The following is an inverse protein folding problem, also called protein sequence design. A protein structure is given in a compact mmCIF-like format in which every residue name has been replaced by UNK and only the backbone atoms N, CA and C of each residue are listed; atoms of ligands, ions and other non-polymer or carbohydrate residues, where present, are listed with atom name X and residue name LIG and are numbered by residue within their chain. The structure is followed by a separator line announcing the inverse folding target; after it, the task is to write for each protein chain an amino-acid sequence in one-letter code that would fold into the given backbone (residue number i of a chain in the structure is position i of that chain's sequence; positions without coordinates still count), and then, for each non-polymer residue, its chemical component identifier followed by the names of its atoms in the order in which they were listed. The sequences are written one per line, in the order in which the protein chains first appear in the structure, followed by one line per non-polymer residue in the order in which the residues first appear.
data_IF_684160604460
#
_entry.id   IF_684160604460
#
_cell.length_a   1.000
_cell.length_b   1.000
_cell.length_c   1.000
_cell.angle_alpha   90.00
_cell.angle_beta   90.00
_cell.angle_gamma   90.00
#
_symmetry.space_group_name_H-M   'P 1'
#
loop_
_entity.id
_entity.type
_entity.pdbx_description
1 polymer ?
#
# COMPACT_ATOMS: atom_id res chain seq x y z
N UNK A 1 -2.54 -12.75 -23.79
CA UNK A 1 -3.05 -12.66 -22.85
C UNK A 1 -3.18 -10.97 -22.24
N UNK A 2 -4.83 -10.28 -21.98
CA UNK A 2 -4.04 -8.85 -21.65
C UNK A 2 -4.36 -8.30 -20.68
N UNK A 3 -4.10 -7.55 -20.28
CA UNK A 3 -3.74 -6.99 -18.07
C UNK A 3 -5.24 -6.69 -17.91
N UNK A 4 -6.12 -6.84 -18.84
CA UNK A 4 -7.67 -6.54 -18.07
C UNK A 4 -8.03 -8.42 -18.21
N UNK A 5 -7.60 -9.47 -19.20
CA UNK A 5 -8.02 -10.63 -18.81
C UNK A 5 -7.27 -11.28 -17.18
N UNK A 6 -6.11 -10.92 -16.92
CA UNK A 6 -5.16 -11.43 -16.01
C UNK A 6 -5.80 -10.61 -14.98
N UNK A 7 -6.64 -9.54 -14.53
CA UNK A 7 -7.13 -9.05 -13.52
C UNK A 7 -8.50 -9.99 -13.22
N UNK A 8 -8.99 -9.66 -14.35
CA UNK A 8 -10.27 -10.49 -14.15
C UNK A 8 -10.49 -12.41 -13.53
N UNK A 9 -9.41 -12.84 -14.19
CA UNK A 9 -8.82 -14.39 -13.50
C UNK A 9 -8.74 -13.85 -11.85
N UNK A 10 -7.84 -13.41 -11.53
CA UNK A 10 -7.47 -13.04 -10.16
C UNK A 10 -8.88 -12.91 -9.40
N UNK A 11 -9.22 -11.84 -9.41
CA UNK A 11 -11.16 -11.35 -9.21
C UNK A 11 -11.60 -12.84 -8.89
N UNK A 12 -12.33 -14.06 -10.23
CA UNK A 12 -12.34 -14.68 -10.12
C UNK A 12 -12.16 -15.58 -9.06
N UNK A 13 -10.37 -16.00 -9.34
CA UNK A 13 -10.04 -16.65 -8.32
C UNK A 13 -10.00 -16.64 -7.02
N UNK A 14 -9.89 -15.22 -6.77
CA UNK A 14 -10.17 -14.43 -5.33
C UNK A 14 -11.82 -14.95 -4.57
N UNK A 15 -12.83 -14.99 -5.76
CA UNK A 15 -14.28 -15.17 -5.40
C UNK A 15 -14.21 -16.81 -5.10
N UNK A 16 -13.74 -17.50 -5.96
CA UNK A 16 -13.52 -18.82 -5.66
C UNK A 16 -13.05 -19.44 -4.56
N UNK A 17 -11.97 -18.62 -3.66
CA UNK A 17 -11.11 -18.65 -3.18
C UNK A 17 -11.81 -18.49 -1.74
N UNK A 18 -12.66 -17.64 -1.40
CA UNK A 18 -13.15 -17.50 -0.49
C UNK A 18 -14.68 -18.36 -0.23
N UNK A 19 -15.01 -19.24 -1.11
CA UNK A 19 -16.08 -20.68 -1.02
C UNK A 19 -15.11 -21.43 -0.38
N UNK A 20 -14.14 -21.51 -0.61
CA UNK A 20 -12.82 -22.59 -0.29
C UNK A 20 -13.21 -22.57 1.17
N UNK A 21 -13.48 -24.06 2.03
CA UNK A 21 -13.18 -24.40 3.52
C UNK A 21 -11.91 -23.96 3.54
N UNK A 22 -11.87 -23.41 5.04
CA UNK A 22 -10.84 -22.86 5.60
C UNK A 22 -9.98 -23.79 6.26
N UNK A 23 -9.54 -25.02 5.80
CA UNK A 23 -9.24 -26.31 6.27
C UNK A 23 -8.04 -26.02 6.86
N UNK A 24 -7.16 -25.18 6.98
CA UNK A 24 -5.85 -24.94 7.26
C UNK A 24 -5.72 -24.64 9.11
N UNK A 25 -6.79 -23.72 9.39
CA UNK A 25 -7.49 -23.47 10.69
C UNK A 25 -7.44 -24.23 12.01
N UNK A 26 -7.37 -23.98 13.09
CA UNK A 26 -7.59 -25.61 14.01
C UNK A 26 -9.30 -25.70 13.91
N UNK A 27 -10.14 -26.66 14.24
CA UNK A 27 -11.50 -26.56 14.26
C UNK A 27 -11.74 -25.79 15.00
N UNK A 28 -13.02 -24.82 14.55
CA UNK A 28 -13.64 -24.08 15.33
C UNK A 28 -14.19 -24.34 16.76
N UNK A 29 -13.94 -24.39 17.40
CA UNK A 29 -14.56 -24.51 18.86
C UNK A 29 -16.25 -25.10 18.60
N UNK A 30 -16.53 -25.82 18.88
CA UNK A 30 -18.41 -26.61 18.49
C UNK A 30 -19.04 -25.80 19.82
N UNK A 31 -18.95 -25.21 20.40
CA UNK A 31 -19.01 -24.50 21.57
C UNK A 31 -20.11 -23.59 20.90
N UNK A 32 -19.70 -22.13 20.16
CA UNK A 32 -20.96 -21.32 19.57
C UNK A 32 -21.85 -22.06 19.31
N UNK A 33 -22.83 -21.41 19.44
CA UNK A 33 -24.31 -21.31 19.58
C UNK A 33 -24.40 -21.40 17.67
N UNK A 34 -24.65 -22.30 17.03
CA UNK A 34 -24.65 -22.45 15.46
C UNK A 34 -26.38 -21.41 15.30
N UNK A 35 -26.32 -20.49 15.32
CA UNK A 35 -27.48 -19.75 14.93
C UNK A 35 -28.64 -20.88 14.35
N UNK A 36 -29.56 -21.04 14.27
CA UNK A 36 -30.56 -22.46 14.33
C UNK A 36 -30.27 -22.12 12.33
N UNK A 37 -29.89 -23.08 12.14
CA UNK A 37 -29.70 -23.51 10.69
C UNK A 37 -31.30 -24.79 10.20
N UNK A 38 -31.91 -23.85 9.61
CA UNK A 38 -33.14 -24.27 9.14
C UNK A 38 -32.32 -25.37 8.70
N UNK A 39 -33.41 -27.05 8.10
CA UNK A 39 -32.29 -27.79 7.15
C UNK A 39 -33.29 -28.04 6.49
N UNK A 40 -33.09 -28.90 5.43
CA UNK A 40 -33.68 -28.57 4.36
C UNK A 40 -35.31 -28.63 4.29
N UNK A 41 -35.71 -29.67 5.11
CA UNK A 41 -37.21 -30.24 5.54
C UNK A 41 -38.16 -29.02 5.53
N UNK A 42 -37.55 -28.15 7.03
CA UNK A 42 -37.81 -26.83 7.39
C UNK A 42 -38.21 -25.53 6.05
N UNK A 43 -36.94 -25.31 5.65
CA UNK A 43 -37.22 -24.62 4.18
C UNK A 43 -37.87 -25.23 3.30
N UNK A 44 -38.22 -26.77 2.95
CA UNK A 44 -39.21 -27.02 1.96
C UNK A 44 -40.82 -26.43 3.12
N UNK A 45 -40.75 -26.16 3.84
CA UNK A 45 -42.18 -26.15 4.57
C UNK A 45 -42.38 -24.82 4.65
N UNK A 46 -41.83 -23.72 3.81
CA UNK A 46 -42.43 -21.93 3.90
C UNK A 46 -42.42 -21.89 2.38
N UNK A 47 -43.47 -21.18 2.79
CA UNK A 47 -44.73 -20.75 1.03
C UNK A 47 -43.59 -20.27 -0.23
N UNK A 48 -44.28 -20.43 -1.44
CA UNK A 48 -43.52 -20.09 -2.33
C UNK A 48 -43.47 -18.70 -2.54
N UNK A 49 -44.29 -18.10 -1.85
CA UNK A 49 -44.15 -16.54 -2.48
C UNK A 49 -43.28 -16.23 -1.42
N UNK A 50 -42.72 -16.49 -0.01
CA UNK A 50 -41.59 -16.50 1.20
C UNK A 50 -39.99 -16.35 0.20
N UNK A 51 -40.22 -17.65 -0.32
CA UNK A 51 -39.15 -17.70 -1.21
C UNK A 51 -38.73 -16.89 -2.24
N UNK A 52 -39.42 -16.77 -2.38
CA UNK A 52 -39.24 -15.61 -3.91
C UNK A 52 -39.42 -13.89 -3.40
N UNK A 53 -39.95 -13.90 -2.65
CA UNK A 53 -39.74 -12.52 -1.99
C UNK A 53 -38.41 -12.20 -1.01
N UNK A 54 -37.71 -12.92 -0.45
CA UNK A 54 -36.80 -12.87 0.14
C UNK A 54 -35.32 -13.36 -0.36
N UNK A 55 -35.24 -13.39 -1.64
CA UNK A 55 -34.76 -13.13 -3.00
C UNK A 55 -33.09 -14.42 -2.62
N UNK A 56 -33.64 -15.80 -2.39
CA UNK A 56 -32.96 -16.22 -1.89
C UNK A 56 -31.13 -16.95 -2.35
N UNK A 57 -30.93 -15.98 -3.65
CA UNK A 57 -29.89 -16.39 -4.13
C UNK A 57 -28.56 -16.51 -3.57
N UNK A 58 -28.41 -15.80 -2.65
CA UNK A 58 -27.12 -16.87 -1.43
C UNK A 58 -27.59 -17.79 -0.88
N UNK A 59 -28.62 -18.97 -1.29
CA UNK A 59 -29.23 -19.79 -0.60
C UNK A 59 -29.16 -21.29 -1.81
N UNK A 60 -28.98 -20.55 -2.74
CA UNK A 60 -28.60 -21.38 -4.52
C UNK A 60 -27.90 -22.32 -4.43
N UNK A 61 -28.16 -23.72 -4.42
CA UNK A 61 -26.61 -24.48 -4.53
C UNK A 61 -25.55 -24.09 -5.41
N UNK A 62 -26.59 -23.71 -6.44
CA UNK A 62 -25.40 -23.30 -7.53
C UNK A 62 -24.18 -22.20 -7.47
N UNK A 63 -24.90 -21.48 -6.08
CA UNK A 63 -23.73 -20.25 -5.77
C UNK A 63 -23.20 -20.39 -4.69
N UNK A 64 -23.27 -22.02 -3.99
CA UNK A 64 -22.62 -22.09 -2.92
C UNK A 64 -21.73 -23.20 -2.74
N UNK A 65 -21.88 -23.81 -4.27
CA UNK A 65 -20.90 -24.71 -4.45
C UNK A 65 -20.28 -24.44 -5.67
N UNK A 66 -18.62 -24.15 -5.09
CA UNK A 66 -17.48 -24.37 -6.83
C UNK A 66 -17.42 -25.37 -7.44
N UNK A 67 -17.55 -25.05 -8.49
CA UNK A 67 -17.54 -25.64 -10.04
C UNK A 67 -16.37 -26.29 -10.15
N UNK A 68 -16.14 -27.37 -11.10
CA UNK A 68 -15.09 -27.65 -11.81
C UNK A 68 -14.52 -26.80 -12.97
N UNK A 69 -14.85 -25.38 -13.65
CA UNK A 69 -14.72 -24.74 -14.06
C UNK A 69 -13.72 -23.89 -13.15
N UNK A 70 -14.37 -23.10 -11.80
CA UNK A 70 -14.19 -22.48 -11.22
C UNK A 70 -12.86 -22.74 -10.25
N UNK A 71 -12.84 -24.05 -10.24
CA UNK A 71 -11.38 -24.81 -9.52
C UNK A 71 -10.30 -24.75 -10.69
N UNK A 72 -10.52 -24.46 -12.04
CA UNK A 72 -9.77 -24.87 -12.88
C UNK A 72 -9.51 -23.34 -13.41
N UNK A 73 -10.25 -22.23 -13.07
CA UNK A 73 -9.68 -20.74 -12.88
C UNK A 73 -8.85 -20.61 -11.80
N UNK A 74 -9.52 -20.80 -10.46
CA UNK A 74 -8.58 -20.51 -9.18
C UNK A 74 -6.69 -21.20 -9.42
N UNK A 75 -6.82 -22.61 -10.16
CA UNK A 75 -5.10 -23.54 -10.76
C UNK A 75 -4.95 -22.43 -11.55
N UNK A 76 -5.67 -21.92 -12.58
CA UNK A 76 -4.83 -21.46 -13.54
C UNK A 76 -3.83 -20.12 -13.25
N UNK A 77 -5.16 -19.08 -12.26
CA UNK A 77 -4.76 -18.13 -11.27
C UNK A 77 -3.24 -18.89 -10.22
N UNK A 78 -3.01 -19.50 -10.01
CA UNK A 78 -2.03 -19.92 -8.94
C UNK A 78 -0.84 -20.85 -10.22
N UNK A 79 -1.01 -20.71 -11.65
CA UNK A 79 0.05 -21.04 -11.76
C UNK A 79 0.42 -19.69 -12.71
N UNK A 80 -0.38 -18.46 -13.06
CA UNK A 80 0.24 -17.56 -13.53
C UNK A 80 1.14 -16.95 -12.60
N UNK A 81 0.16 -16.41 -10.66
CA UNK A 81 1.15 -15.93 -10.03
C UNK A 81 2.58 -16.27 -9.91
N UNK A 82 3.02 -17.62 -9.99
CA UNK A 82 4.61 -18.01 -10.29
C UNK A 82 5.34 -17.34 -11.39
N UNK A 83 4.63 -16.91 -12.22
CA UNK A 83 5.66 -16.28 -13.22
C UNK A 83 6.00 -14.74 -12.93
N UNK A 84 5.77 -14.38 -11.66
CA UNK A 84 5.90 -13.03 -10.94
C UNK A 84 7.05 -13.31 -10.14
N UNK A 85 8.37 -12.69 -10.22
CA UNK A 85 9.50 -13.36 -9.19
C UNK A 85 9.74 -13.19 -7.58
N UNK A 86 9.12 -11.31 -7.61
CA UNK A 86 9.42 -11.00 -6.09
C UNK A 86 7.65 -11.65 -5.59
N UNK A 87 8.00 -12.12 -4.40
CA UNK A 87 7.02 -12.56 -3.28
C UNK A 87 6.12 -11.30 -2.82
N UNK A 88 6.61 -9.88 -2.30
CA UNK A 88 6.11 -8.88 -2.25
C UNK A 88 5.44 -8.13 -3.01
N UNK A 89 5.25 -8.47 -4.49
CA UNK A 89 4.61 -8.36 -5.90
C UNK A 89 3.28 -9.09 -5.57
N UNK A 90 3.43 -10.77 -5.71
CA UNK A 90 2.78 -11.93 -5.90
C UNK A 90 1.68 -11.75 -4.71
N UNK A 91 1.90 -11.33 -3.15
CA UNK A 91 1.08 -10.89 -2.03
C UNK A 91 0.50 -10.10 -2.18
N UNK A 92 1.12 -8.55 -2.53
CA UNK A 92 -0.20 -7.40 -3.23
C UNK A 92 -0.86 -7.85 -4.23
N UNK A 93 -1.09 -8.25 -5.35
CA UNK A 93 -1.40 -8.95 -6.05
C UNK A 93 -2.58 -9.76 -5.81
N UNK A 94 -2.91 -10.76 -4.68
CA UNK A 94 -3.82 -11.43 -4.38
C UNK A 94 -4.61 -10.72 -3.22
N UNK A 95 -3.69 -10.21 -2.28
CA UNK A 95 -4.34 -9.40 -1.13
C UNK A 95 -5.57 -8.39 -2.17
N UNK A 96 -5.04 -7.69 -2.96
CA UNK A 96 -5.73 -6.45 -3.96
C UNK A 96 -7.49 -7.77 -4.57
N UNK A 97 -6.78 -8.71 -5.07
CA UNK A 97 -8.20 -9.34 -5.73
C UNK A 97 -8.80 -9.85 -4.48
N UNK A 98 -8.45 -10.79 -3.50
CA UNK A 98 -9.15 -10.71 -2.25
C UNK A 98 -9.97 -9.49 -1.71
N UNK A 99 -9.36 -8.10 -2.22
CA UNK A 99 -9.74 -7.22 -1.69
C UNK A 99 -11.63 -6.82 -3.01
N UNK A 100 -11.63 -7.24 -3.65
CA UNK A 100 -12.05 -6.81 -4.72
C UNK A 100 -13.70 -7.77 -5.08
N UNK A 101 -12.90 -9.08 -4.56
CA UNK A 101 -14.15 -10.18 -4.12
C UNK A 101 -14.97 -9.99 -2.66
N UNK A 102 -14.67 -8.96 -2.36
CA UNK A 102 -15.72 -8.62 -1.03
C UNK A 102 -14.40 -9.00 0.57
N UNK A 103 -13.68 -9.04 0.39
CA UNK A 103 -12.59 -9.52 1.61
C UNK A 103 -12.09 -8.41 2.23
N UNK A 104 -10.99 -8.29 2.56
CA UNK A 104 -10.63 -6.99 3.52
C UNK A 104 -10.24 -6.03 2.48
N UNK A 105 -10.42 -4.75 2.66
CA UNK A 105 -10.51 -3.74 1.84
C UNK A 105 -8.95 -3.29 1.60
N UNK A 106 -8.18 -3.35 0.46
CA UNK A 106 -6.69 -3.57 0.37
C UNK A 106 -6.01 -2.25 1.10
N UNK A 107 -6.59 -0.93 1.42
CA UNK A 107 -6.27 -0.03 2.06
C UNK A 107 -5.68 -0.49 3.60
N UNK A 108 -6.85 -1.57 3.75
CA UNK A 108 -6.10 -1.69 5.40
C UNK A 108 -5.47 -2.97 5.27
N UNK A 109 -5.40 -3.99 4.43
CA UNK A 109 -4.76 -5.09 4.72
C UNK A 109 -3.11 -4.18 4.05
N UNK A 110 -2.47 -3.53 3.29
CA UNK A 110 -1.79 -2.61 3.39
C UNK A 110 -0.58 -2.01 4.32
N UNK A 111 -1.70 -1.67 5.14
CA UNK A 111 -1.86 -0.59 6.60
C UNK A 111 -0.88 -2.02 7.51
N UNK A 112 -1.83 -3.28 7.59
CA UNK A 112 -2.10 -3.80 8.91
C UNK A 112 -1.61 -4.83 9.00
N UNK A 113 -1.22 -5.66 7.76
CA UNK A 113 -0.56 -6.74 7.20
C UNK A 113 0.91 -6.43 6.88
N UNK A 114 1.07 -5.79 5.07
CA UNK A 114 2.48 -5.67 5.11
C UNK A 114 3.20 -4.49 5.84
N UNK A 115 2.52 -3.34 6.43
CA UNK A 115 3.08 -1.92 6.93
C UNK A 115 3.44 -1.19 6.07
N UNK A 116 2.79 -1.20 4.81
CA UNK A 116 3.12 -0.40 3.43
C UNK A 116 2.00 0.50 3.46
N UNK A 117 2.29 1.72 2.84
CA UNK A 117 1.06 2.98 1.80
C UNK A 117 -0.11 2.01 0.82
N UNK A 118 -0.55 2.33 0.69
CA UNK A 118 -1.91 2.01 -0.29
C UNK A 118 -0.72 2.36 -1.46
N UNK A 119 -0.28 3.39 -2.21
CA UNK A 119 0.38 4.09 -3.28
C UNK A 119 1.52 2.63 -3.51
N UNK A 120 2.08 2.18 -2.92
CA UNK A 120 3.31 1.18 -3.01
C UNK A 120 2.48 -0.22 -3.25
N UNK A 121 1.47 -0.48 -2.41
CA UNK A 121 0.58 -1.48 -2.81
C UNK A 121 0.01 -1.42 -3.93
N UNK A 122 -0.37 -0.53 -4.66
CA UNK A 122 -0.89 -0.28 -6.21
C UNK A 122 0.37 -0.67 -7.27
N UNK A 123 1.65 0.11 -6.69
CA UNK A 123 2.78 -0.41 -7.38
C UNK A 123 3.11 -1.68 -7.51
N UNK A 124 2.65 -2.43 -6.38
CA UNK A 124 3.55 -4.04 -6.29
C UNK A 124 2.65 -4.23 -7.42
N UNK A 125 1.19 -4.62 -7.37
CA UNK A 125 0.08 -4.87 -7.38
C UNK A 125 -0.06 -5.00 -9.48
N UNK A 126 -0.14 -3.65 -9.82
CA UNK A 126 0.46 -3.18 -11.19
C UNK A 126 1.84 -4.01 -12.08
N UNK A 127 3.19 -3.94 -11.21
CA UNK A 127 4.06 -4.27 -11.27
C UNK A 127 4.19 -5.94 -11.66
N UNK A 128 2.82 -7.05 -10.90
CA UNK A 128 2.86 -8.23 -10.92
C UNK A 128 1.83 -8.48 -11.85
N UNK A 129 0.82 -8.09 -12.50
CA UNK A 129 -0.29 -8.17 -13.81
C UNK A 129 0.60 -7.61 -14.77
N UNK A 130 1.87 -6.71 -14.83
CA UNK A 130 2.67 -6.58 -16.16
C UNK A 130 3.91 -7.25 -16.40
N UNK A 131 4.25 -8.42 -14.91
CA UNK A 131 5.28 -9.48 -15.26
C UNK A 131 4.22 -10.59 -16.19
N UNK A 132 3.36 -10.90 -15.51
CA UNK A 132 2.30 -11.72 -15.78
C UNK A 132 1.85 -11.42 -17.37
N UNK A 133 1.79 -10.51 -17.64
CA UNK A 133 1.06 -10.09 -19.30
C UNK A 133 2.77 -9.70 -19.97
N UNK A 134 3.99 -9.63 -19.61
CA UNK A 134 5.07 -9.65 -20.74
C UNK A 134 5.82 -11.13 -20.65
N UNK A 135 5.34 -11.96 -19.31
CA UNK A 135 5.80 -13.55 -19.45
C UNK A 135 5.05 -14.37 -20.49
N UNK A 136 3.38 -14.14 -21.02
CA UNK A 136 2.61 -14.66 -21.82
C UNK A 136 2.93 -13.60 -23.54
N UNK A 137 3.31 -12.45 -23.27
CA UNK A 137 3.34 -12.01 -24.67
C UNK A 137 4.57 -11.96 -25.39
N UNK A 138 5.25 -13.41 -24.69
CA UNK A 138 7.12 -13.56 -25.22
C UNK A 138 7.43 -13.58 -26.16
N UNK A 139 8.51 -12.83 -27.16
CA UNK A 139 9.31 -13.02 -28.07
C UNK A 139 11.09 -13.39 -27.32
N UNK A 140 11.25 -14.53 -27.58
CA UNK A 140 12.61 -15.28 -26.71
C UNK A 140 13.42 -14.23 -26.27
N UNK A 141 13.82 -13.01 -26.62
CA UNK A 141 15.43 -12.29 -26.30
C UNK A 141 14.95 -11.20 -25.77
N UNK A 142 14.05 -10.76 -24.40
CA UNK A 142 13.80 -9.94 -23.95
C UNK A 142 13.76 -9.73 -22.50
N UNK A 143 14.92 -9.37 -22.07
CA UNK A 143 14.81 -8.93 -20.54
C UNK A 143 14.35 -8.60 -19.57
N UNK A 144 12.82 -9.41 -18.78
CA UNK A 144 12.06 -8.79 -18.39
C UNK A 144 11.90 -8.28 -17.26
N UNK A 145 13.17 -8.80 -16.48
CA UNK A 145 13.60 -8.64 -14.65
C UNK A 145 13.81 -7.86 -14.76
N UNK A 146 13.70 -6.75 -15.41
CA UNK A 146 13.52 -5.15 -15.40
C UNK A 146 12.49 -4.85 -14.99
N UNK A 147 11.93 -4.80 -13.74
CA UNK A 147 11.01 -3.62 -13.07
C UNK A 147 11.30 -2.16 -13.71
N UNK A 148 10.41 -1.78 -14.61
CA UNK A 148 9.95 -0.27 -14.72
C UNK A 148 10.19 0.67 -13.22
N UNK A 149 11.69 1.08 -13.78
CA UNK A 149 11.90 1.61 -12.49
C UNK A 149 10.59 3.16 -12.47
N UNK A 150 9.97 3.74 -11.46
CA UNK A 150 10.07 4.71 -11.41
C UNK A 150 9.12 4.94 -10.46
N UNK A 151 9.81 6.03 -9.79
CA UNK A 151 9.24 6.61 -7.98
C UNK A 151 9.10 6.39 -7.06
N UNK A 152 9.31 5.47 -6.07
CA UNK A 152 9.42 5.91 -4.88
C UNK A 152 11.11 5.72 -4.52
N UNK A 153 11.59 6.41 -4.44
CA UNK A 153 12.92 6.65 -3.33
C UNK A 153 12.53 6.12 -1.89
N UNK A 154 12.80 4.87 -2.25
CA UNK A 154 12.68 3.86 -0.70
C UNK A 154 13.72 4.83 0.28
N UNK A 155 14.63 5.41 0.06
CA UNK A 155 15.70 6.04 0.33
C UNK A 155 15.64 7.57 0.29
N UNK A 156 15.76 8.22 1.39
CA UNK A 156 15.97 9.63 1.31
C UNK A 156 17.06 9.96 0.28
N UNK A 157 16.63 10.70 -0.64
CA UNK A 157 17.33 11.27 -1.45
C UNK A 157 17.86 12.22 -0.24
N UNK A 158 18.84 12.47 -0.02
CA UNK A 158 20.07 13.65 0.34
C UNK A 158 21.14 13.57 -0.71
N UNK A 159 20.56 13.61 -1.58
CA UNK A 159 21.23 14.48 -2.47
C UNK A 159 20.68 15.73 -2.13
N UNK A 160 22.39 16.68 -2.13
CA UNK A 160 22.45 17.76 -2.14
C UNK A 160 21.69 18.36 -3.37
N UNK A 161 20.47 18.91 -3.28
CA UNK A 161 19.71 20.10 -3.65
C UNK A 161 21.17 21.31 -3.72
N UNK A 162 21.51 21.23 -4.55
CA UNK A 162 22.18 22.62 -4.57
C UNK A 162 20.90 23.58 -5.19
N UNK A 163 20.52 24.11 -4.01
CA UNK A 163 19.20 25.24 -4.65
C UNK A 163 19.67 25.91 -5.74
N UNK A 164 18.65 25.91 -6.44
CA UNK A 164 18.72 27.13 -8.04
C UNK A 164 18.19 28.08 -7.64
N UNK A 165 18.57 28.80 -6.13
CA UNK A 165 18.34 29.98 -5.81
C UNK A 165 20.19 30.22 -6.18
N UNK A 166 19.82 31.12 -7.11
CA UNK A 166 21.30 31.79 -7.47
C UNK A 166 20.47 32.72 -6.17
N UNK A 167 21.86 33.00 -5.10
CA UNK A 167 21.71 33.15 -3.93
C UNK A 167 20.98 34.47 -3.97
N UNK A 168 20.36 35.67 -3.49
CA UNK A 168 20.08 36.97 -3.83
C UNK A 168 21.08 37.80 -3.30
N UNK A 169 22.41 37.57 -3.80
CA UNK A 169 23.63 38.67 -3.73
C UNK A 169 24.03 39.49 -4.92
N UNK A 170 24.48 40.83 -4.20
CA UNK A 170 24.86 41.54 -5.56
C UNK A 170 26.13 41.01 -5.88
N UNK A 171 27.26 41.38 -6.86
CA UNK A 171 28.13 41.00 -7.69
C UNK A 171 29.14 41.14 -6.48
N UNK A 172 29.26 42.13 -5.22
CA UNK A 172 30.51 42.89 -4.68
C UNK A 172 30.16 41.91 -3.73
N UNK A 173 29.07 41.22 -3.38
CA UNK A 173 28.93 40.24 -1.59
C UNK A 173 29.72 39.68 -1.36
N UNK A 174 30.77 40.21 -0.53
CA UNK A 174 31.82 39.28 -0.27
C UNK A 174 30.88 38.85 1.45
N UNK A 175 31.43 37.39 1.61
CA UNK A 175 31.39 36.90 2.83
C UNK A 175 31.43 37.48 4.40
N UNK A 176 30.78 37.99 5.26
CA UNK A 176 30.99 38.65 6.35
C UNK A 176 32.72 37.81 7.27
N UNK A 177 32.69 36.44 6.94
CA UNK A 177 33.65 35.79 7.65
C UNK A 177 35.32 36.14 7.40
N UNK A 178 35.16 36.96 5.71
CA UNK A 178 36.59 37.15 5.30
C UNK A 178 37.15 38.70 5.64
N UNK A 179 36.06 39.72 6.14
CA UNK A 179 36.16 41.05 5.56
C UNK A 179 36.52 41.92 7.38
N UNK A 180 37.39 42.28 7.65
CA UNK A 180 37.64 42.98 8.61
C UNK A 180 36.60 43.99 9.18
N UNK A 181 36.90 45.19 7.57
CA UNK A 181 36.21 46.35 7.84
C UNK A 181 34.77 46.33 8.10
N UNK A 182 34.19 45.21 7.53
CA UNK A 182 32.32 44.93 8.03
C UNK A 182 31.84 44.59 9.22
N UNK A 183 32.83 44.08 10.28
CA UNK A 183 32.50 43.80 11.48
C UNK A 183 32.53 45.14 12.31
N UNK A 184 31.79 46.03 12.29
CA UNK A 184 31.68 47.06 13.12
C UNK A 184 31.21 46.46 14.56
N UNK A 185 31.82 46.64 15.51
CA UNK A 185 31.73 46.39 16.97
C UNK A 185 31.38 47.72 17.45
N UNK A 186 31.25 48.62 16.88
CA UNK A 186 31.41 50.00 17.64
C UNK A 186 30.01 49.92 18.86
N UNK A 187 28.75 49.35 18.39
CA UNK A 187 27.83 49.12 19.27
C UNK A 187 28.07 48.73 20.42
N UNK A 188 28.77 47.49 20.14
CA UNK A 188 29.11 46.67 21.59
C UNK A 188 29.86 47.43 22.33
N UNK A 189 31.34 48.04 21.97
CA UNK A 189 32.15 48.73 22.70
C UNK A 189 31.18 49.93 23.63
N UNK A 190 30.26 50.67 22.98
CA UNK A 190 29.78 51.84 23.44
C UNK A 190 28.47 50.82 24.45
N UNK A 191 27.80 50.08 24.15
CA UNK A 191 26.62 48.73 25.33
C UNK A 191 28.36 48.69 26.78
N UNK A 192 29.58 48.38 26.50
CA UNK A 192 30.03 48.09 27.81
C UNK A 192 30.63 49.25 28.53
N UNK A 193 30.77 49.97 27.85
CA UNK A 193 31.25 51.63 28.23
C UNK A 193 30.21 51.97 29.28
N UNK A 194 28.91 52.21 28.77
CA UNK A 194 27.34 51.75 29.68
C UNK A 194 27.69 51.20 30.58
N UNK A 195 27.59 49.73 30.48
CA UNK A 195 27.74 48.78 31.92
C UNK A 195 28.46 49.42 32.66
N UNK A 196 30.05 49.46 32.19
CA UNK A 196 30.92 50.10 33.09
C UNK A 196 30.99 51.43 33.75
N UNK A 197 30.16 52.54 33.23
CA UNK A 197 29.81 54.06 34.24
C UNK A 197 28.56 53.32 34.72
N UNK A 198 27.69 52.36 34.88
CA UNK A 198 26.09 52.31 35.58
C UNK A 198 26.69 51.27 36.83
N UNK A 199 27.79 50.78 36.84
CA UNK A 199 28.88 50.04 37.60
C UNK A 199 29.63 51.08 38.65
N UNK A 200 30.16 51.63 38.31
CA UNK A 200 30.99 52.86 38.33
C UNK A 200 29.77 53.87 39.43
N UNK A 201 28.79 53.80 38.96
CA UNK A 201 27.66 54.78 40.03
C UNK A 201 27.13 54.49 41.01
N UNK A 202 26.79 52.92 40.39
CA UNK A 202 26.08 51.66 41.84
C UNK A 202 27.95 51.55 42.69
N UNK A 203 28.76 51.81 42.68
CA UNK A 203 29.82 51.88 43.37
C UNK A 203 30.07 53.31 44.35
N UNK A 204 29.62 54.40 43.64
CA UNK A 204 29.76 55.26 44.55
C UNK A 204 28.40 55.71 45.07
N UNK A 205 27.08 55.11 45.02
CA UNK A 205 26.04 55.09 45.60
C UNK A 205 25.80 54.42 47.16
N UNK A 206 26.92 53.51 47.19
CA UNK A 206 26.98 52.43 48.41
C UNK A 206 28.21 52.91 49.31
#
# INVERSE_FOLDING_TARGET
MNEAQIIEIFVKAAEVDRKLPDSARPAKLKATNHGYVHDTADLNGWFSDDKHAANWAWLDPANLRNTTNDMGLWSAAMELIKLVPSEKNRRALWAWARSEAGGKAFAKWCREVEGISRQVGNYRKNAAVLHIARALDRKPLQHNDIDGSEAFTSTPEIEDKQDIIEVWRADDAVPLVFDESLRDFSWSAAQNERRRQREARRKQAA
#
